data_IF_088899245185
#
_entry.id   IF_088899245185
#
_cell.length_a   1.000
_cell.length_b   1.000
_cell.length_c   1.000
_cell.angle_alpha   90.00
_cell.angle_beta   90.00
_cell.angle_gamma   90.00
#
_symmetry.space_group_name_H-M   'P 1'
#
loop_
_entity.id
_entity.type
_entity.pdbx_description
1 polymer ?
#
# COMPACT_ATOMS: atom_id res chain seq x y z
N UNK A 1 -1.71 -49.45 -10.56
CA UNK A 1 -3.14 -49.37 -10.99
C UNK A 1 -3.42 -47.87 -10.68
N UNK A 2 -2.71 -46.77 -11.16
CA UNK A 2 -2.90 -45.38 -11.26
C UNK A 2 -4.35 -44.65 -10.81
N UNK A 3 -4.30 -44.15 -9.92
CA UNK A 3 -5.50 -43.14 -9.73
C UNK A 3 -4.76 -41.79 -8.71
N UNK A 4 -3.80 -40.74 -9.05
CA UNK A 4 -3.64 -39.11 -8.51
C UNK A 4 -4.72 -38.62 -8.60
N UNK A 5 -5.50 -38.88 -7.19
CA UNK A 5 -6.59 -36.90 -6.92
C UNK A 5 -5.16 -36.02 -6.75
N UNK A 6 -4.86 -35.50 -7.37
CA UNK A 6 -4.43 -33.98 -7.35
C UNK A 6 -6.02 -32.90 -6.89
N UNK A 7 -5.64 -32.41 -5.50
CA UNK A 7 -6.62 -31.89 -4.85
C UNK A 7 -5.77 -31.08 -4.69
N UNK A 8 -5.49 -29.82 -5.95
CA UNK A 8 -4.80 -28.94 -5.68
C UNK A 8 -5.25 -28.25 -4.61
N UNK A 9 -4.11 -27.88 -3.85
CA UNK A 9 -4.98 -27.51 -2.34
C UNK A 9 -4.97 -25.97 -3.45
N UNK A 10 -5.77 -25.48 -3.09
CA UNK A 10 -6.33 -23.90 -3.44
C UNK A 10 -6.12 -23.16 -1.62
N UNK A 11 -4.73 -22.97 -1.66
CA UNK A 11 -3.97 -22.38 -0.38
C UNK A 11 -4.93 -21.26 -1.01
N UNK A 12 -6.05 -21.11 -0.62
CA UNK A 12 -6.78 -19.37 -0.65
C UNK A 12 -5.44 -18.91 0.77
N UNK A 13 -4.73 -17.81 0.13
CA UNK A 13 -3.84 -16.86 0.90
C UNK A 13 -4.77 -16.09 1.54
N UNK A 14 -5.35 -17.04 3.00
CA UNK A 14 -5.96 -15.91 4.40
C UNK A 14 -5.24 -15.42 4.83
N UNK A 15 -5.19 -14.22 4.02
CA UNK A 15 -4.72 -12.72 5.33
C UNK A 15 -5.00 -12.75 6.15
N UNK A 16 -3.78 -12.82 6.99
CA UNK A 16 -4.78 -12.92 8.88
C UNK A 16 -4.89 -11.87 8.91
N UNK A 17 -6.46 -11.72 9.13
CA UNK A 17 -7.19 -9.81 9.43
C UNK A 17 -7.88 -9.78 7.84
N UNK A 18 -7.68 -10.42 7.13
CA UNK A 18 -8.68 -9.55 5.96
C UNK A 18 -9.48 -10.02 5.94
N UNK A 19 -10.95 -9.75 6.41
CA UNK A 19 -12.26 -10.30 5.96
C UNK A 19 -12.52 -9.57 4.45
N UNK A 20 -13.08 -10.59 4.16
CA UNK A 20 -13.70 -10.61 2.54
C UNK A 20 -15.28 -9.91 2.72
N UNK A 21 -15.42 -8.89 1.30
CA UNK A 21 -16.96 -8.46 1.69
C UNK A 21 -17.86 -9.29 1.97
N UNK A 22 -17.48 -10.42 0.94
CA UNK A 22 -18.95 -11.20 0.63
C UNK A 22 -18.88 -12.18 2.55
N UNK A 23 -18.14 -12.72 3.44
CA UNK A 23 -18.31 -12.82 4.53
C UNK A 23 -18.56 -12.18 5.52
N UNK A 24 -18.35 -10.27 5.32
CA UNK A 24 -19.11 -9.84 6.26
C UNK A 24 -20.54 -9.68 5.65
N UNK A 25 -20.98 -9.51 4.67
CA UNK A 25 -22.42 -10.09 4.12
C UNK A 25 -23.18 -11.04 4.64
N UNK A 26 -22.26 -12.41 4.33
CA UNK A 26 -23.10 -13.13 4.79
C UNK A 26 -23.10 -13.28 6.70
N UNK A 27 -22.03 -12.91 7.11
CA UNK A 27 -22.42 -13.04 8.88
C UNK A 27 -23.66 -11.87 8.96
N UNK A 28 -23.94 -10.31 8.23
CA UNK A 28 -24.73 -9.57 8.22
C UNK A 28 -26.10 -10.03 8.00
N UNK A 29 -26.97 -10.83 6.62
CA UNK A 29 -27.88 -11.80 6.63
C UNK A 29 -27.91 -12.87 7.34
N UNK A 30 -27.36 -13.50 8.13
CA UNK A 30 -27.36 -14.52 9.12
C UNK A 30 -28.36 -13.88 10.51
N UNK A 31 -27.79 -12.71 11.02
CA UNK A 31 -27.70 -11.61 11.93
C UNK A 31 -29.50 -10.93 11.59
N UNK A 32 -29.85 -10.55 10.20
CA UNK A 32 -30.73 -10.18 9.89
C UNK A 32 -31.99 -11.57 9.87
N UNK A 33 -31.83 -12.35 9.71
CA UNK A 33 -32.57 -13.59 9.46
C UNK A 33 -32.56 -14.09 11.10
N UNK A 34 -31.88 -14.18 11.42
CA UNK A 34 -32.39 -14.58 13.50
C UNK A 34 -33.33 -13.54 13.72
N UNK A 35 -32.66 -12.18 13.66
CA UNK A 35 -33.68 -11.06 13.76
C UNK A 35 -35.06 -11.35 13.59
N UNK A 36 -35.67 -11.89 12.23
CA UNK A 36 -36.93 -11.83 11.76
C UNK A 36 -37.28 -12.71 12.53
N UNK A 37 -36.40 -14.17 12.77
CA UNK A 37 -37.42 -15.30 13.19
C UNK A 37 -37.79 -15.28 14.78
N UNK A 38 -36.91 -14.12 15.30
CA UNK A 38 -37.28 -13.97 16.49
C UNK A 38 -38.43 -12.83 17.24
N UNK A 39 -38.50 -12.41 16.11
CA UNK A 39 -39.38 -10.98 15.88
C UNK A 39 -40.48 -10.87 14.82
N UNK A 40 -41.59 -10.74 14.45
CA UNK A 40 -42.38 -11.15 13.41
C UNK A 40 -42.68 -9.77 12.93
N UNK A 41 -42.27 -8.31 13.82
CA UNK A 41 -42.40 -7.10 13.44
C UNK A 41 -41.51 -6.72 13.11
N UNK A 42 -40.10 -7.28 12.88
CA UNK A 42 -38.84 -6.46 12.53
C UNK A 42 -38.41 -5.72 11.51
N UNK A 43 -38.67 -4.81 11.66
CA UNK A 43 -38.70 -3.99 10.47
C UNK A 43 -37.04 -3.84 9.53
N UNK A 44 -36.94 -4.04 8.49
CA UNK A 44 -36.12 -3.90 7.65
C UNK A 44 -35.27 -2.79 7.08
N UNK A 45 -35.95 -1.79 7.88
CA UNK A 45 -35.16 -0.07 7.08
C UNK A 45 -34.16 -0.14 7.74
N UNK A 46 -33.83 0.73 6.87
CA UNK A 46 -31.82 1.12 6.97
C UNK A 46 -31.21 0.15 7.24
N UNK A 47 -31.04 -0.93 6.02
CA UNK A 47 -29.85 -1.90 5.91
C UNK A 47 -28.72 -1.67 5.52
N UNK A 48 -28.39 -0.98 5.03
CA UNK A 48 -27.41 -0.07 4.25
C UNK A 48 -27.09 0.83 5.58
N UNK A 49 -27.08 1.39 6.41
CA UNK A 49 -26.62 2.33 7.33
C UNK A 49 -26.48 1.22 8.72
N UNK A 50 -27.05 -0.14 8.65
CA UNK A 50 -26.97 -1.10 10.40
C UNK A 50 -25.50 -2.28 9.37
N UNK A 51 -25.58 -2.04 7.84
CA UNK A 51 -24.49 -3.02 7.22
C UNK A 51 -23.13 -2.47 7.44
N UNK A 52 -22.96 -0.77 6.82
CA UNK A 52 -22.29 -0.39 7.55
C UNK A 52 -21.49 -0.46 8.79
N UNK A 53 -22.30 -0.29 9.87
CA UNK A 53 -21.80 0.02 10.99
C UNK A 53 -21.40 -1.61 11.46
N UNK A 54 -21.64 -2.56 10.98
CA UNK A 54 -21.61 -3.75 10.54
C UNK A 54 -19.41 -4.40 9.91
N UNK A 55 -19.33 -3.39 9.16
CA UNK A 55 -18.19 -3.66 8.42
C UNK A 55 -17.14 -3.27 9.51
N UNK A 56 -15.75 -3.76 8.94
CA UNK A 56 -14.25 -3.70 9.73
C UNK A 56 -13.90 -2.38 9.58
N UNK A 57 -13.43 -1.32 10.75
CA UNK A 57 -13.68 0.01 10.61
C UNK A 57 -12.22 0.68 9.06
N UNK A 58 -11.51 -0.61 8.58
CA UNK A 58 -11.01 -0.72 7.54
C UNK A 58 -11.95 -0.25 6.09
N UNK A 59 -12.92 -0.65 6.17
CA UNK A 59 -13.47 0.41 5.33
C UNK A 59 -14.40 1.07 5.29
N UNK A 60 -13.96 2.42 6.36
CA UNK A 60 -14.43 3.44 6.73
C UNK A 60 -13.79 4.25 5.61
N UNK A 61 -12.55 4.88 5.37
CA UNK A 61 -12.11 5.14 3.65
C UNK A 61 -13.10 5.36 2.82
N UNK A 62 -13.31 4.47 2.59
CA UNK A 62 -14.67 4.26 1.21
C UNK A 62 -15.73 4.06 1.46
N UNK A 63 -15.71 4.03 2.96
CA UNK A 63 -17.84 4.55 2.82
C UNK A 63 -17.49 5.79 3.41
N UNK A 64 -16.97 6.69 3.71
CA UNK A 64 -16.94 8.28 3.28
C UNK A 64 -17.03 8.89 2.29
N UNK A 65 -16.46 7.99 1.07
CA UNK A 65 -15.95 8.45 -0.10
C UNK A 65 -17.32 8.11 -0.85
N UNK A 66 -17.93 7.02 -0.38
CA UNK A 66 -19.44 6.85 -0.90
C UNK A 66 -20.22 7.90 -0.25
N UNK A 67 -20.19 7.98 0.93
CA UNK A 67 -21.20 9.07 1.65
C UNK A 67 -21.05 10.84 1.01
N UNK A 68 -19.76 10.87 1.01
CA UNK A 68 -19.40 11.94 0.14
C UNK A 68 -19.72 12.41 -1.29
N UNK A 69 -20.18 11.26 -2.19
CA UNK A 69 -20.47 11.10 -3.22
C UNK A 69 -22.20 11.11 -3.57
N UNK A 70 -22.96 10.52 -2.78
CA UNK A 70 -23.80 9.94 -3.08
C UNK A 70 -24.64 9.68 -1.51
N UNK A 71 -25.69 10.29 -1.22
CA UNK A 71 -26.09 10.13 0.14
C UNK A 71 -26.99 8.62 0.27
N UNK A 72 -26.23 7.91 1.57
CA UNK A 72 -26.91 6.43 1.90
C UNK A 72 -28.18 6.58 2.07
N UNK A 73 -29.31 7.30 1.99
CA UNK A 73 -30.79 7.41 2.26
C UNK A 73 -31.15 7.00 0.83
N UNK A 74 -30.49 6.86 -0.04
CA UNK A 74 -30.89 6.95 -1.42
C UNK A 74 -30.06 5.70 -2.10
N UNK A 75 -28.59 5.49 -1.45
CA UNK A 75 -28.11 3.95 -1.71
C UNK A 75 -28.50 2.91 -1.28
N UNK A 76 -29.16 1.92 -2.84
CA UNK A 76 -29.41 0.38 -2.42
C UNK A 76 -28.56 -0.46 -1.94
N UNK A 77 -28.68 -1.50 -0.69
CA UNK A 77 -27.91 -2.19 -0.02
C UNK A 77 -26.87 -3.06 -0.79
N UNK A 78 -27.55 -3.86 -2.24
CA UNK A 78 -26.66 -4.36 -3.71
C UNK A 78 -26.06 -3.52 -4.11
N UNK A 79 -26.23 -2.59 -4.33
CA UNK A 79 -25.27 -1.46 -4.93
C UNK A 79 -24.03 -0.94 -4.11
N UNK A 80 -24.14 -0.98 -2.37
CA UNK A 80 -22.97 -0.25 -1.58
C UNK A 80 -22.03 -2.08 -1.58
N UNK A 81 -22.49 -2.98 -1.91
CA UNK A 81 -21.73 -3.95 -1.76
C UNK A 81 -21.21 -4.13 -2.74
N UNK A 82 -21.90 -3.85 -4.29
CA UNK A 82 -21.18 -4.15 -5.76
C UNK A 82 -20.17 -2.71 -5.39
N UNK A 83 -19.98 -1.32 -5.27
CA UNK A 83 -18.64 -0.63 -4.49
C UNK A 83 -18.16 -0.68 -3.45
N UNK A 84 -17.89 -1.90 -2.35
CA UNK A 84 -17.19 -2.14 -1.67
C UNK A 84 -16.68 -3.42 -2.21
N UNK A 85 -16.88 -4.39 -3.59
CA UNK A 85 -16.71 -5.42 -3.71
C UNK A 85 -15.29 -4.98 -4.93
N UNK A 86 -16.01 -3.91 -6.03
CA UNK A 86 -15.24 -3.25 -7.25
C UNK A 86 -13.62 -3.03 -5.59
N UNK A 87 -14.12 -1.90 -4.74
CA UNK A 87 -12.57 -1.44 -3.97
C UNK A 87 -11.84 -2.82 -3.74
N UNK A 88 -12.71 -3.97 -2.88
CA UNK A 88 -11.99 -4.61 -2.58
C UNK A 88 -10.80 -5.22 -4.04
N UNK A 89 -11.34 -5.58 -4.95
CA UNK A 89 -10.55 -6.02 -5.80
C UNK A 89 -9.28 -5.07 -6.35
N UNK A 90 -9.65 -3.58 -5.93
CA UNK A 90 -8.58 -2.31 -6.48
C UNK A 90 -7.36 -2.60 -5.56
N UNK A 91 -7.83 -2.57 -4.19
CA UNK A 91 -6.60 -3.22 -3.35
C UNK A 91 -6.01 -4.39 -3.06
N UNK A 92 -6.51 -5.16 -3.86
CA UNK A 92 -5.69 -6.88 -3.80
C UNK A 92 -4.74 -6.69 -5.41
N UNK A 93 -5.12 -5.54 -6.11
CA UNK A 93 -4.59 -6.03 -7.46
C UNK A 93 -3.25 -4.90 -7.35
N UNK A 94 -3.43 -4.04 -6.26
CA UNK A 94 -2.59 -3.41 -6.15
C UNK A 94 -1.39 -3.91 -5.03
N UNK A 95 -1.59 -4.33 -4.30
CA UNK A 95 -1.32 -5.47 -3.39
C UNK A 95 -0.16 -6.70 -4.39
N UNK A 96 -1.24 -7.17 -4.81
CA UNK A 96 -0.08 -8.10 -6.13
C UNK A 96 1.12 -7.10 -6.78
N UNK A 97 0.67 -6.22 -7.09
CA UNK A 97 1.61 -5.35 -7.93
C UNK A 97 3.33 -4.75 -6.94
N UNK A 98 2.73 -4.92 -5.47
CA UNK A 98 4.03 -4.22 -4.69
C UNK A 98 4.29 -5.63 -4.14
N UNK A 99 4.15 -6.55 -4.22
CA UNK A 99 4.70 -7.51 -3.59
C UNK A 99 5.06 -8.42 -5.20
N UNK A 100 5.10 -8.27 -6.42
CA UNK A 100 5.86 -8.47 -7.50
C UNK A 100 6.68 -7.52 -7.38
N UNK A 101 6.95 -6.00 -7.30
CA UNK A 101 8.14 -4.91 -6.82
C UNK A 101 8.88 -5.51 -5.64
N UNK A 102 8.44 -5.81 -4.77
CA UNK A 102 9.14 -5.75 -3.28
C UNK A 102 10.36 -6.69 -3.64
N UNK A 103 10.66 -8.15 -4.41
CA UNK A 103 11.29 -8.90 -4.46
C UNK A 103 12.90 -8.50 -5.13
N UNK A 104 12.96 -6.83 -5.52
CA UNK A 104 14.36 -6.36 -6.31
C UNK A 104 14.59 -6.02 -4.92
N UNK A 105 15.52 -6.54 -4.66
CA UNK A 105 16.83 -6.73 -4.16
C UNK A 105 17.22 -5.95 -3.03
N UNK A 106 17.23 -5.42 -1.90
CA UNK A 106 18.20 -5.11 -1.13
C UNK A 106 19.49 -5.62 -1.16
N UNK A 107 20.11 -5.96 -2.24
CA UNK A 107 21.74 -6.04 -1.85
C UNK A 107 22.26 -5.47 -1.24
N UNK A 108 22.47 -5.24 0.01
CA UNK A 108 23.37 -5.00 1.26
C UNK A 108 24.67 -5.09 0.78
N UNK A 109 25.57 -4.26 0.29
CA UNK A 109 27.03 -4.37 0.18
C UNK A 109 27.37 -4.40 1.66
N UNK A 110 27.88 -5.55 2.05
CA UNK A 110 28.78 -6.19 3.25
C UNK A 110 29.89 -5.90 2.78
N UNK A 111 30.65 -5.04 2.97
CA UNK A 111 31.84 -4.12 3.19
C UNK A 111 32.48 -5.19 4.07
N UNK A 112 33.76 -6.67 3.21
CA UNK A 112 34.95 -7.39 4.20
C UNK A 112 35.74 -6.22 3.74
N UNK A 113 37.06 -6.34 4.83
CA UNK A 113 38.10 -5.87 4.57
C UNK A 113 38.94 -6.68 3.68
N UNK A 114 40.03 -6.18 2.60
CA UNK A 114 40.41 -7.00 2.04
C UNK A 114 41.77 -7.83 2.23
N UNK A 115 42.05 -8.80 1.63
CA UNK A 115 43.20 -9.62 1.68
C UNK A 115 43.54 -10.66 0.39
N UNK A 116 44.75 -9.94 -0.70
CA UNK A 116 44.57 -10.35 -1.49
C UNK A 116 44.10 -11.45 -2.80
N UNK A 117 44.73 -11.66 -3.84
CA UNK A 117 45.45 -11.47 -4.80
C UNK A 117 45.53 -12.03 -6.52
N UNK A 118 45.88 -11.18 -7.48
CA UNK A 118 46.02 -11.75 -8.81
C UNK A 118 45.03 -13.01 -9.41
N UNK A 119 44.52 -12.50 -10.32
CA UNK A 119 44.84 -12.37 -11.54
C UNK A 119 44.27 -11.96 -13.17
N UNK A 120 44.99 -11.39 -13.72
CA UNK A 120 45.07 -10.49 -15.49
C UNK A 120 43.72 -10.82 -15.93
N UNK A 121 43.19 -10.15 -16.58
CA UNK A 121 42.68 -9.96 -17.89
C UNK A 121 42.50 -8.76 -18.74
N UNK A 122 43.64 -8.43 -19.32
CA UNK A 122 44.15 -8.02 -20.34
C UNK A 122 43.14 -7.36 -21.42
N UNK A 123 42.64 -6.23 -21.59
CA UNK A 123 41.79 -5.76 -22.34
C UNK A 123 42.23 -4.27 -23.18
N UNK A 124 42.64 -4.13 -24.22
CA UNK A 124 43.53 -3.36 -24.81
C UNK A 124 42.64 -2.16 -24.66
N UNK A 125 43.89 -0.96 -24.31
CA UNK A 125 42.99 0.48 -25.08
C UNK A 125 42.07 0.98 -24.89
N UNK A 126 42.05 2.24 -23.67
CA UNK A 126 41.21 3.59 -23.77
C UNK A 126 41.68 4.19 -22.79
N UNK A 127 43.04 3.77 -22.07
CA UNK A 127 42.88 3.62 -20.45
C UNK A 127 43.35 4.94 -19.90
N UNK A 128 44.30 6.07 -20.91
CA UNK A 128 44.80 6.95 -20.27
C UNK A 128 43.24 8.28 -19.94
N UNK A 129 42.17 8.23 -20.50
CA UNK A 129 41.59 8.94 -20.58
C UNK A 129 40.92 8.51 -19.50
N UNK A 130 40.21 7.08 -18.94
CA UNK A 130 39.40 6.60 -18.11
C UNK A 130 40.59 6.64 -16.85
N UNK A 131 42.22 6.26 -17.10
CA UNK A 131 42.47 6.79 -15.89
C UNK A 131 42.70 8.31 -15.46
N UNK A 132 42.56 8.90 -16.01
CA UNK A 132 42.47 11.01 -15.51
C UNK A 132 41.31 11.22 -14.85
N UNK A 133 40.13 10.54 -15.62
CA UNK A 133 38.72 10.82 -15.07
C UNK A 133 38.44 9.45 -13.89
N UNK A 134 39.33 8.41 -13.21
CA UNK A 134 38.95 7.79 -11.84
C UNK A 134 39.89 8.22 -11.32
N UNK A 135 41.00 8.93 -11.55
CA UNK A 135 42.24 9.96 -10.52
C UNK A 135 41.31 11.26 -10.11
N UNK A 136 40.76 12.47 -11.04
CA UNK A 136 39.90 12.93 -10.80
C UNK A 136 38.45 12.58 -9.92
N UNK A 137 37.92 11.57 -9.83
CA UNK A 137 36.46 11.38 -9.29
C UNK A 137 37.20 11.24 -8.14
N UNK A 138 38.79 10.32 -7.83
CA UNK A 138 39.40 9.62 -6.79
C UNK A 138 39.48 11.23 -5.88
N UNK A 139 39.73 12.03 -6.45
CA UNK A 139 40.42 13.78 -5.79
C UNK A 139 39.22 14.06 -5.36
N UNK A 140 37.85 14.09 -6.15
CA UNK A 140 36.62 14.99 -5.48
C UNK A 140 36.36 14.18 -4.12
N UNK A 141 36.33 13.11 -3.75
CA UNK A 141 35.43 12.41 -1.99
C UNK A 141 36.95 12.96 -1.26
N UNK A 142 38.05 12.55 -1.79
CA UNK A 142 39.10 13.24 -0.91
C UNK A 142 39.15 14.77 -0.37
N UNK A 143 38.83 15.65 -0.87
CA UNK A 143 38.32 16.75 -0.35
C UNK A 143 36.84 17.52 0.37
N UNK A 144 36.06 16.53 0.02
CA UNK A 144 34.84 16.26 1.08
C UNK A 144 34.90 15.47 2.20
N UNK A 145 35.85 15.08 2.47
CA UNK A 145 36.16 14.31 3.82
C UNK A 145 36.84 14.83 4.92
N UNK A 146 36.11 16.15 5.17
CA UNK A 146 36.25 17.20 6.71
C UNK A 146 34.76 17.30 7.39
N UNK A 147 33.92 16.68 6.87
CA UNK A 147 32.93 16.56 7.52
C UNK A 147 32.91 15.59 9.09
N UNK A 148 33.42 15.42 9.85
CA UNK A 148 33.29 14.67 10.96
C UNK A 148 32.20 14.07 11.01
N UNK A 149 32.08 12.96 11.11
CA UNK A 149 30.72 11.53 11.57
C UNK A 149 30.96 11.85 13.57
N UNK A 150 29.66 12.09 13.52
CA UNK A 150 28.94 12.36 15.03
C UNK A 150 28.14 10.87 15.34
N UNK A 151 28.30 9.80 15.44
CA UNK A 151 27.67 9.06 15.96
C UNK A 151 26.11 9.11 16.98
N UNK A 152 25.09 10.04 16.43
CA UNK A 152 23.74 9.90 17.16
C UNK A 152 22.76 8.95 17.31
N UNK A 153 22.34 8.11 17.88
CA UNK A 153 21.89 7.19 17.91
C UNK A 153 20.46 7.53 18.11
N UNK A 154 19.27 7.86 17.20
CA UNK A 154 18.47 8.29 16.98
C UNK A 154 17.57 6.72 16.11
N UNK A 155 17.29 5.94 16.28
CA UNK A 155 15.76 5.36 15.65
C UNK A 155 14.76 5.67 16.21
N UNK A 156 14.15 6.74 16.11
CA UNK A 156 12.66 7.14 16.04
C UNK A 156 12.13 8.05 15.49
N UNK A 157 12.89 9.09 14.53
CA UNK A 157 12.05 9.80 13.87
C UNK A 157 11.91 9.79 12.41
N UNK A 158 12.65 8.80 11.79
CA UNK A 158 12.13 8.70 10.04
C UNK A 158 10.50 8.87 9.80
N UNK A 159 9.92 7.80 10.02
CA UNK A 159 8.31 7.79 10.31
C UNK A 159 7.59 9.59 9.72
N UNK A 160 7.47 9.77 10.95
CA UNK A 160 7.18 10.68 10.71
C UNK A 160 7.18 12.17 10.42
N UNK A 161 8.95 12.59 9.91
CA UNK A 161 9.47 13.58 9.22
C UNK A 161 8.73 13.36 7.14
N UNK A 162 8.50 11.91 7.46
CA UNK A 162 8.00 11.21 5.80
C UNK A 162 6.39 11.98 5.82
N UNK A 163 5.58 11.33 6.86
CA UNK A 163 4.18 11.45 6.97
C UNK A 163 4.08 13.35 7.09
N UNK A 164 4.68 13.97 8.16
CA UNK A 164 4.11 15.52 7.94
C UNK A 164 4.97 15.57 6.46
N UNK A 165 5.61 15.61 5.92
CA UNK A 165 5.86 15.79 4.43
C UNK A 165 4.90 15.51 3.19
N UNK A 166 4.49 14.30 3.14
CA UNK A 166 3.54 14.02 2.40
C UNK A 166 1.97 14.67 2.84
N UNK A 167 1.79 14.55 3.89
CA UNK A 167 0.74 15.84 4.92
C UNK A 167 0.76 17.09 3.78
N UNK A 168 1.66 17.35 3.87
CA UNK A 168 1.86 18.72 3.41
C UNK A 168 1.98 19.58 1.91
N UNK A 169 1.87 18.40 1.18
CA UNK A 169 2.07 18.46 0.00
C UNK A 169 0.63 18.15 -0.70
N UNK A 170 -0.27 17.33 0.20
CA UNK A 170 -1.48 17.04 -0.02
C UNK A 170 -2.29 18.48 0.25
N UNK A 171 -2.30 19.03 1.75
CA UNK A 171 -2.67 20.36 2.23
C UNK A 171 -2.35 21.60 0.95
N UNK A 172 -1.04 21.06 0.45
CA UNK A 172 -0.95 22.44 -0.75
C UNK A 172 -1.72 21.93 -1.98
N UNK A 173 -2.13 20.59 -2.11
CA UNK A 173 -3.25 20.31 -3.38
C UNK A 173 -4.31 20.46 -3.68
N UNK A 174 -5.06 20.27 -2.51
CA UNK A 174 -6.12 20.83 -1.61
C UNK A 174 -6.25 22.04 -1.72
N UNK A 175 -5.62 23.25 -1.41
CA UNK A 175 -5.52 24.55 -1.24
C UNK A 175 -5.41 25.21 -2.73
N UNK A 176 -5.02 24.72 -3.79
CA UNK A 176 -5.16 24.77 -4.79
C UNK A 176 -5.80 24.35 -5.83
N UNK A 177 -6.80 23.58 -5.67
CA UNK A 177 -7.72 22.94 -6.33
C UNK A 177 -9.08 23.94 -5.90
N UNK A 178 -9.32 23.81 -4.24
CA UNK A 178 -9.95 25.13 -3.86
C UNK A 178 -9.85 26.36 -4.52
N UNK A 179 -8.78 27.04 -4.50
CA UNK A 179 -8.75 28.13 -5.25
C UNK A 179 -8.66 28.39 -6.62
N UNK A 180 -8.76 27.27 -7.61
CA UNK A 180 -9.27 26.60 -8.99
C UNK A 180 -10.56 26.69 -8.94
N UNK A 181 -11.82 25.64 -8.28
CA UNK A 181 -12.93 25.74 -7.75
C UNK A 181 -13.61 27.02 -7.50
N UNK A 182 -13.15 28.04 -7.24
CA UNK A 182 -13.58 29.59 -6.78
C UNK A 182 -13.46 30.69 -7.39
N UNK A 183 -12.50 30.18 -8.96
CA UNK A 183 -12.14 30.97 -9.84
C UNK A 183 -13.05 30.26 -11.16
N UNK A 184 -13.53 29.49 -11.15
CA UNK A 184 -14.71 29.22 -12.23
C UNK A 184 -15.81 29.38 -11.88
N UNK A 185 -16.73 29.93 -10.52
CA UNK A 185 -17.90 30.04 -9.91
C UNK A 185 -17.97 31.49 -9.97
N UNK A 186 -17.06 32.25 -10.66
CA UNK A 186 -17.45 33.69 -11.04
C UNK A 186 -17.94 34.38 -12.56
#
# INVERSE_FOLDING_TARGET
MSKAMNNGSLFVIQYPGYEIIDSAFARFNSIITSLKALDKGYSSKNYVRKFIRALHPKWRAKVTAIEESKDLTSLSLDELIGNLKVYEMIIKKDFEIFKAKGERKSLALKAKKESGDEDCLTFESKDEEYAMAVRDFKKFFKIRGRFVRQPRNDKKRSKEAVMTRTVKVIENALDAVTQIILLENV
#
